data_IF_364360268339
#
_entry.id   IF_364360268339
#
_cell.length_a   1.000
_cell.length_b   1.000
_cell.length_c   1.000
_cell.angle_alpha   90.00
_cell.angle_beta   90.00
_cell.angle_gamma   90.00
#
_symmetry.space_group_name_H-M   'P 1'
#
loop_
_entity.id
_entity.type
_entity.pdbx_description
1 polymer ?
#
# COMPACT_ATOMS: atom_id res chain seq x y z
N UNK A 1 14.56 3.87 -19.12
CA UNK A 1 13.73 5.20 -19.47
C UNK A 1 12.53 4.98 -18.28
N UNK A 2 12.54 6.41 -17.95
CA UNK A 2 10.96 6.50 -17.01
C UNK A 2 9.51 6.65 -17.48
N UNK A 3 8.86 5.47 -17.51
CA UNK A 3 7.47 5.39 -17.79
C UNK A 3 6.93 5.28 -19.36
N UNK A 4 5.81 6.23 -19.58
CA UNK A 4 5.45 5.94 -20.88
C UNK A 4 5.79 6.93 -21.53
N UNK A 5 6.24 7.96 -20.90
CA UNK A 5 7.15 9.81 -21.78
C UNK A 5 6.13 9.96 -22.70
N UNK A 6 7.03 11.06 -23.15
CA UNK A 6 6.66 11.31 -24.62
C UNK A 6 6.19 10.92 -25.46
N UNK A 7 5.41 11.30 -26.46
CA UNK A 7 5.11 10.82 -27.40
C UNK A 7 6.25 10.97 -28.81
N UNK A 8 6.30 9.80 -29.56
CA UNK A 8 7.11 10.42 -30.97
C UNK A 8 5.98 10.39 -32.11
N UNK A 9 6.42 11.60 -32.06
CA UNK A 9 5.74 11.67 -33.62
C UNK A 9 6.93 11.51 -34.19
N UNK A 10 6.49 10.52 -35.69
CA UNK A 10 6.93 10.67 -36.57
C UNK A 10 6.56 11.45 -37.81
N UNK A 11 7.57 11.63 -38.11
CA UNK A 11 7.98 13.85 -38.97
C UNK A 11 8.31 14.65 -38.43
N UNK A 12 8.50 14.46 -36.75
CA UNK A 12 9.01 15.68 -35.79
C UNK A 12 7.83 16.52 -35.18
N UNK A 13 8.02 17.55 -34.20
CA UNK A 13 7.11 18.34 -33.43
C UNK A 13 7.43 19.50 -34.08
N UNK A 14 6.78 20.41 -34.79
CA UNK A 14 5.14 19.98 -35.45
C UNK A 14 5.50 19.13 -36.62
N UNK A 15 4.34 18.45 -36.74
CA UNK A 15 4.23 17.29 -37.45
C UNK A 15 4.36 17.30 -39.30
N UNK A 16 5.21 17.28 -39.85
CA UNK A 16 5.44 17.64 -41.27
C UNK A 16 5.14 16.30 -42.27
N UNK A 17 3.61 16.09 -42.62
CA UNK A 17 2.93 15.33 -43.82
C UNK A 17 3.98 14.61 -44.25
N UNK A 18 5.09 15.12 -45.50
CA UNK A 18 5.87 14.53 -46.09
C UNK A 18 6.70 13.86 -45.19
N UNK A 19 7.54 14.22 -44.34
CA UNK A 19 8.24 13.43 -43.74
C UNK A 19 7.67 12.51 -42.79
N UNK A 20 6.55 12.81 -41.84
CA UNK A 20 6.05 11.64 -41.78
C UNK A 20 5.27 10.09 -42.64
N UNK A 21 5.36 10.77 -44.28
CA UNK A 21 4.68 9.31 -44.64
C UNK A 21 6.30 8.59 -45.34
N UNK A 22 7.05 9.72 -45.60
CA UNK A 22 8.37 9.31 -45.77
C UNK A 22 9.10 7.92 -44.89
N UNK A 23 8.68 8.44 -43.26
CA UNK A 23 9.21 7.82 -42.07
C UNK A 23 8.10 6.37 -42.30
N UNK A 24 6.93 6.94 -41.94
CA UNK A 24 6.00 5.16 -42.40
C UNK A 24 6.43 4.62 -43.41
N UNK A 25 7.05 4.91 -44.72
CA UNK A 25 7.46 4.30 -46.28
C UNK A 25 9.04 3.30 -45.37
N UNK A 26 9.56 3.97 -44.51
CA UNK A 26 11.13 3.32 -44.30
C UNK A 26 10.69 2.28 -43.17
N UNK A 27 9.43 2.26 -42.39
CA UNK A 27 9.58 0.99 -41.70
C UNK A 27 9.28 1.91 -40.03
N UNK A 28 9.00 3.28 -40.06
CA UNK A 28 9.19 3.95 -39.25
C UNK A 28 9.95 3.80 -37.97
N UNK A 29 9.50 3.71 -36.46
CA UNK A 29 10.37 4.16 -35.65
C UNK A 29 10.90 2.64 -34.97
N UNK A 30 12.28 2.95 -35.08
CA UNK A 30 13.09 1.36 -34.53
C UNK A 30 13.34 1.39 -33.49
N UNK A 31 13.42 0.59 -32.49
CA UNK A 31 13.52 0.87 -31.26
C UNK A 31 14.59 -0.25 -30.98
N UNK A 32 15.55 -0.08 -30.17
CA UNK A 32 16.83 -0.25 -29.76
C UNK A 32 16.93 -1.11 -28.31
N UNK A 33 17.06 -2.07 -27.89
CA UNK A 33 17.15 -1.90 -26.93
C UNK A 33 18.80 -2.76 -26.39
N UNK A 34 19.68 -2.04 -25.89
CA UNK A 34 21.07 -2.69 -25.83
C UNK A 34 21.15 -3.68 -24.49
N UNK A 35 20.20 -3.86 -23.68
CA UNK A 35 20.62 -5.07 -22.61
C UNK A 35 18.72 -4.97 -22.34
N UNK A 36 18.76 -6.68 -21.60
CA UNK A 36 17.17 -6.60 -20.98
C UNK A 36 17.14 -6.47 -19.63
N UNK A 37 16.39 -5.90 -19.45
CA UNK A 37 16.04 -5.33 -17.83
C UNK A 37 15.75 -6.64 -16.59
N UNK A 38 15.59 -6.36 -15.39
CA UNK A 38 15.20 -7.45 -15.27
C UNK A 38 13.83 -7.95 -14.91
N UNK A 39 12.72 -6.54 -15.32
CA UNK A 39 11.27 -6.65 -15.30
C UNK A 39 11.31 -6.24 -16.68
N UNK A 40 10.08 -7.62 -17.31
CA UNK A 40 9.92 -7.01 -18.45
C UNK A 40 8.93 -5.70 -18.94
N UNK A 41 8.50 -5.69 -17.69
CA UNK A 41 7.53 -4.35 -17.38
C UNK A 41 8.22 -3.07 -18.53
N UNK A 42 9.70 -3.01 -18.09
CA UNK A 42 10.49 -1.83 -18.40
C UNK A 42 11.03 -2.07 -19.99
N UNK A 43 11.04 -3.24 -20.71
CA UNK A 43 11.77 -3.46 -21.96
C UNK A 43 10.05 -3.24 -22.79
N UNK A 44 8.95 -3.75 -22.00
CA UNK A 44 7.71 -3.53 -22.97
C UNK A 44 7.43 -1.86 -23.10
N UNK A 45 7.76 -1.48 -21.76
CA UNK A 45 7.54 0.14 -22.06
C UNK A 45 8.51 0.77 -23.54
N UNK A 46 9.56 0.48 -23.08
CA UNK A 46 10.55 0.57 -24.12
C UNK A 46 10.26 -0.03 -25.81
N UNK A 47 9.52 -1.15 -25.81
CA UNK A 47 8.89 -1.92 -27.08
C UNK A 47 8.01 -0.67 -27.04
N UNK A 48 6.84 -0.25 -26.54
CA UNK A 48 5.73 0.49 -26.63
C UNK A 48 6.15 1.65 -27.12
N UNK A 49 7.34 2.25 -27.43
CA UNK A 49 7.66 3.82 -28.11
C UNK A 49 7.31 3.56 -29.63
N UNK A 50 7.72 2.07 -30.31
CA UNK A 50 7.05 2.10 -31.36
C UNK A 50 5.57 1.72 -31.39
N UNK A 51 5.32 2.11 -32.57
CA UNK A 51 4.08 1.24 -33.36
C UNK A 51 2.64 1.79 -32.72
N UNK A 52 2.76 3.46 -32.06
CA UNK A 52 1.24 3.88 -31.28
C UNK A 52 0.86 3.98 -32.47
N UNK A 53 -0.85 4.47 -32.14
CA UNK A 53 -1.78 4.72 -32.74
C UNK A 53 -2.20 3.57 -34.19
N UNK A 54 -1.58 2.72 -34.94
CA UNK A 54 -1.19 1.79 -35.71
C UNK A 54 0.00 2.02 -36.76
N UNK A 55 0.73 3.21 -36.52
CA UNK A 55 1.83 3.09 -36.82
C UNK A 55 2.69 2.31 -37.05
N UNK A 56 3.73 1.90 -38.15
CA UNK A 56 4.56 0.91 -38.62
C UNK A 56 5.59 1.33 -37.15
N UNK A 57 6.46 0.17 -37.33
CA UNK A 57 7.45 0.04 -36.06
C UNK A 57 8.23 -1.10 -35.71
N UNK A 58 8.88 -0.83 -35.39
CA UNK A 58 9.88 -2.28 -34.84
C UNK A 58 10.94 -2.16 -33.58
N UNK A 59 11.06 -3.36 -32.91
CA UNK A 59 11.93 -3.48 -31.53
C UNK A 59 12.83 -4.67 -31.28
N UNK A 60 13.70 -4.44 -31.46
CA UNK A 60 14.76 -5.36 -31.24
C UNK A 60 15.70 -5.19 -29.94
N UNK A 61 16.01 -6.01 -29.14
CA UNK A 61 16.71 -6.15 -28.23
C UNK A 61 17.87 -7.26 -28.18
N UNK A 62 19.21 -6.42 -27.56
CA UNK A 62 20.73 -7.09 -28.08
C UNK A 62 20.45 -7.41 -26.33
N UNK A 63 20.93 -8.71 -26.44
CA UNK A 63 22.25 -8.67 -24.25
C UNK A 63 23.45 -9.97 -24.70
N UNK A 64 24.23 -9.44 -23.92
CA UNK A 64 25.05 -10.25 -23.72
C UNK A 64 24.80 -11.76 -22.83
N UNK A 65 26.15 -12.32 -23.21
CA UNK A 65 26.36 -13.51 -21.63
C UNK A 65 26.81 -13.02 -20.95
N UNK A 66 27.51 -11.88 -20.74
CA UNK A 66 28.40 -11.22 -19.89
C UNK A 66 27.63 -10.52 -19.14
N UNK A 67 25.82 -10.21 -19.30
CA UNK A 67 25.04 -9.38 -18.91
C UNK A 67 24.30 -9.84 -17.51
N UNK A 68 23.94 -8.92 -16.64
CA UNK A 68 23.91 -9.36 -15.00
C UNK A 68 22.76 -10.37 -15.25
N UNK A 69 21.72 -9.95 -16.47
CA UNK A 69 20.63 -11.17 -16.00
C UNK A 69 20.96 -12.45 -16.44
N UNK A 70 21.77 -12.68 -17.50
CA UNK A 70 22.23 -13.68 -17.93
C UNK A 70 23.67 -14.53 -16.77
N UNK A 71 24.38 -13.91 -16.70
CA UNK A 71 25.04 -14.05 -15.23
C UNK A 71 24.28 -14.94 -14.11
N UNK A 72 23.67 -14.20 -13.81
CA UNK A 72 22.35 -14.78 -12.39
C UNK A 72 21.97 -15.67 -12.91
N UNK A 73 21.08 -15.67 -13.94
CA UNK A 73 19.89 -16.91 -14.19
C UNK A 73 20.15 -17.38 -15.73
N UNK A 74 20.76 -17.39 -16.51
CA UNK A 74 20.92 -18.27 -17.54
C UNK A 74 22.34 -18.65 -18.16
N UNK A 75 23.53 -17.74 -17.44
CA UNK A 75 24.75 -17.78 -18.47
C UNK A 75 25.25 -19.67 -18.73
N UNK A 76 25.22 -20.18 -17.50
CA UNK A 76 25.69 -21.79 -17.62
C UNK A 76 25.36 -22.39 -18.48
N UNK A 77 23.97 -22.48 -18.80
CA UNK A 77 22.93 -23.45 -19.66
C UNK A 77 23.36 -22.56 -21.35
N UNK A 78 23.42 -21.66 -21.62
CA UNK A 78 23.72 -21.04 -22.58
C UNK A 78 24.82 -20.92 -22.80
N UNK A 79 25.78 -20.95 -22.32
CA UNK A 79 27.08 -21.30 -22.23
C UNK A 79 27.69 -22.82 -22.66
N UNK A 80 27.31 -23.50 -21.96
CA UNK A 80 27.38 -24.28 -22.38
C UNK A 80 26.49 -25.59 -23.77
N UNK A 81 25.38 -24.64 -24.06
CA UNK A 81 25.10 -25.01 -25.45
C UNK A 81 25.79 -24.50 -26.41
N UNK A 82 26.51 -23.59 -26.52
CA UNK A 82 27.37 -22.62 -27.54
C UNK A 82 28.86 -23.63 -27.45
N UNK A 83 29.37 -23.68 -26.58
CA UNK A 83 30.62 -24.57 -26.55
C UNK A 83 29.98 -25.84 -27.13
N UNK A 84 28.87 -26.56 -26.83
CA UNK A 84 28.95 -27.70 -27.27
C UNK A 84 28.66 -28.11 -28.99
N UNK A 85 28.07 -27.09 -29.53
CA UNK A 85 28.02 -26.57 -30.70
C UNK A 85 28.30 -26.23 -31.44
N UNK A 86 29.57 -25.40 -30.91
CA UNK A 86 31.05 -24.77 -31.13
C UNK A 86 30.71 -23.33 -32.48
N UNK A 87 29.56 -22.68 -31.72
CA UNK A 87 29.24 -21.59 -32.33
C UNK A 87 29.94 -20.49 -32.22
N UNK A 88 30.68 -20.23 -33.18
CA UNK A 88 31.18 -18.45 -33.08
C UNK A 88 30.82 -17.88 -32.57
N UNK A 89 31.30 -16.69 -31.40
CA UNK A 89 30.95 -15.50 -30.87
C UNK A 89 30.44 -14.25 -30.95
N UNK A 90 31.19 -14.69 -32.44
CA UNK A 90 30.46 -13.22 -33.22
C UNK A 90 29.16 -13.53 -34.04
N UNK A 91 28.33 -14.59 -33.85
CA UNK A 91 27.22 -15.09 -34.53
C UNK A 91 26.18 -14.61 -33.99
N UNK A 92 25.15 -14.20 -33.99
CA UNK A 92 23.53 -13.58 -33.52
C UNK A 92 23.03 -14.82 -33.12
N UNK A 93 22.70 -15.14 -31.76
CA UNK A 93 21.94 -15.86 -31.81
C UNK A 93 20.48 -15.85 -31.60
N UNK A 94 19.48 -16.02 -32.98
CA UNK A 94 18.31 -15.67 -33.24
C UNK A 94 17.49 -17.22 -33.14
N UNK A 95 17.74 -17.88 -31.90
CA UNK A 95 16.97 -18.99 -31.35
C UNK A 95 15.72 -18.74 -30.85
N UNK A 96 14.50 -19.01 -31.14
CA UNK A 96 13.52 -19.18 -29.86
C UNK A 96 13.22 -19.67 -29.02
N UNK A 97 14.58 -20.72 -28.51
CA UNK A 97 14.64 -21.32 -27.10
C UNK A 97 15.50 -20.04 -26.31
N UNK A 98 16.25 -19.59 -26.70
CA UNK A 98 17.29 -18.71 -26.15
C UNK A 98 16.13 -17.42 -25.53
N UNK A 99 15.35 -17.15 -26.58
CA UNK A 99 14.20 -15.88 -26.25
C UNK A 99 13.34 -16.62 -24.81
N UNK A 100 12.98 -18.02 -24.96
CA UNK A 100 12.25 -18.71 -24.14
C UNK A 100 13.16 -18.62 -22.76
N UNK A 101 14.15 -18.95 -22.13
CA UNK A 101 15.17 -18.83 -21.00
C UNK A 101 15.26 -17.92 -20.60
N UNK A 102 15.47 -16.73 -21.55
CA UNK A 102 15.68 -15.21 -21.10
C UNK A 102 14.26 -14.64 -20.39
N UNK A 103 13.21 -15.14 -20.90
CA UNK A 103 11.79 -14.61 -20.12
C UNK A 103 11.87 -15.76 -19.09
N UNK A 104 11.83 -16.53 -18.44
CA UNK A 104 12.14 -17.61 -17.78
C UNK A 104 12.68 -17.07 -16.56
N UNK A 105 13.88 -16.96 -17.01
CA UNK A 105 15.37 -15.94 -16.18
C UNK A 105 14.34 -14.43 -15.22
N UNK A 106 14.12 -13.75 -16.43
CA UNK A 106 13.29 -12.44 -16.43
C UNK A 106 11.62 -12.89 -15.01
N UNK A 107 11.26 -14.03 -15.63
CA UNK A 107 9.91 -14.38 -14.16
C UNK A 107 10.57 -14.79 -13.30
N UNK A 108 11.49 -15.11 -13.16
CA UNK A 108 12.21 -15.96 -11.45
C UNK A 108 12.76 -14.68 -10.86
N UNK A 109 13.18 -13.88 -11.73
CA UNK A 109 13.97 -12.49 -10.69
C UNK A 109 12.68 -11.64 -10.18
N UNK A 110 11.83 -11.45 -11.46
CA UNK A 110 10.05 -10.89 -10.61
C UNK A 110 10.00 -11.76 -10.04
N UNK A 111 9.66 -12.48 -9.50
CA UNK A 111 9.18 -13.71 -8.30
C UNK A 111 9.98 -13.47 -7.47
N UNK A 112 11.26 -13.33 -7.54
CA UNK A 112 12.01 -13.06 -6.40
C UNK A 112 11.35 -11.62 -5.66
N UNK A 113 11.85 -10.95 -6.62
CA UNK A 113 11.61 -9.39 -6.16
C UNK A 113 10.27 -9.06 -5.37
N UNK A 114 9.67 -10.11 -5.74
CA UNK A 114 7.91 -10.09 -5.44
C UNK A 114 7.77 -10.60 -4.13
N UNK A 115 8.66 -11.81 -3.74
CA UNK A 115 8.59 -12.93 -2.15
C UNK A 115 9.20 -11.55 -1.46
N UNK A 116 10.29 -10.45 -1.69
CA UNK A 116 11.09 -9.52 -0.95
C UNK A 116 10.07 -8.58 -0.28
N UNK A 117 9.27 -8.07 -1.59
CA UNK A 117 8.13 -7.05 -1.22
C UNK A 117 7.08 -7.72 -0.50
N UNK A 118 6.38 -8.56 -0.22
CA UNK A 118 5.32 -9.72 0.09
C UNK A 118 5.97 -9.47 1.63
N UNK A 119 7.16 -9.53 1.99
CA UNK A 119 7.86 -9.59 3.76
C UNK A 119 7.53 -8.03 4.06
N UNK A 120 7.70 -7.14 2.90
CA UNK A 120 7.31 -5.68 3.60
C UNK A 120 6.35 -5.31 3.48
N UNK A 121 5.02 -5.61 2.41
CA UNK A 121 4.20 -5.10 2.93
C UNK A 121 3.34 -5.67 3.30
N UNK A 122 3.31 -7.21 4.58
CA UNK A 122 3.14 -7.90 5.19
C UNK A 122 3.78 -7.11 6.62
N UNK A 123 4.38 -6.78 6.78
CA UNK A 123 5.39 -5.78 8.03
C UNK A 123 4.29 -4.48 7.96
N UNK A 124 3.91 -3.55 6.82
CA UNK A 124 3.55 -2.67 6.68
C UNK A 124 2.06 -2.75 7.24
N UNK A 125 1.39 -3.75 6.91
CA UNK A 125 -0.15 -4.20 7.12
C UNK A 125 -0.03 -3.75 8.59
N UNK A 126 0.81 -4.80 9.05
CA UNK A 126 0.65 -4.89 10.70
C UNK A 126 0.64 -3.27 11.47
N UNK A 127 1.70 -2.66 10.95
CA UNK A 127 1.49 -1.38 10.61
C UNK A 127 0.23 -0.40 10.92
N UNK A 128 -0.03 -0.62 9.61
CA UNK A 128 -1.59 0.11 9.38
C UNK A 128 -2.79 -0.66 10.22
N UNK A 129 -2.55 -1.72 10.43
CA UNK A 129 -3.42 -1.89 11.48
C UNK A 129 -3.67 -0.80 12.98
N UNK A 130 -2.54 -0.71 13.65
CA UNK A 130 -1.87 -0.06 14.86
C UNK A 130 -2.46 1.37 14.39
N UNK A 131 -1.84 2.08 13.17
CA UNK A 131 -2.41 3.43 12.83
C UNK A 131 -3.88 3.56 13.04
N UNK A 132 -4.53 2.44 11.96
CA UNK A 132 -5.77 2.57 12.06
C UNK A 132 -6.44 2.94 13.52
N UNK A 133 -6.14 1.98 14.25
CA UNK A 133 -6.50 1.84 15.95
C UNK A 133 -6.41 3.21 16.24
N UNK A 134 -4.86 4.05 15.76
CA UNK A 134 -4.59 5.31 16.91
C UNK A 134 -4.94 6.35 16.00
N UNK A 135 -5.65 6.12 15.03
CA UNK A 135 -6.46 7.08 14.23
C UNK A 135 -7.82 7.38 14.77
N UNK A 136 -8.34 6.29 14.83
CA UNK A 136 -10.06 6.24 15.11
C UNK A 136 -9.69 6.66 16.89
N UNK A 137 -9.23 6.28 17.78
CA UNK A 137 -9.21 7.35 18.93
C UNK A 137 -8.92 8.60 19.00
N UNK A 138 -7.99 8.94 17.92
CA UNK A 138 -8.00 10.20 17.82
C UNK A 138 -8.86 10.67 17.46
N UNK A 139 -9.47 10.34 16.28
CA UNK A 139 -11.24 10.89 16.11
C UNK A 139 -12.43 10.99 16.98
N UNK A 140 -12.22 10.11 18.06
CA UNK A 140 -13.09 9.72 18.97
C UNK A 140 -13.03 10.97 20.01
N UNK A 141 -11.82 11.30 20.66
CA UNK A 141 -11.49 12.00 21.42
C UNK A 141 -11.47 13.52 20.50
N UNK A 142 -11.40 13.85 19.55
CA UNK A 142 -11.58 15.07 18.46
C UNK A 142 -12.87 15.19 19.06
N UNK A 143 -13.94 14.55 18.65
CA UNK A 143 -15.66 14.65 18.80
C UNK A 143 -16.35 14.45 20.20
N UNK A 144 -15.42 14.49 21.09
CA UNK A 144 -15.59 14.22 22.21
C UNK A 144 -16.65 15.50 22.82
N UNK A 145 -16.89 16.94 21.91
CA UNK A 145 -17.43 18.20 22.04
C UNK A 145 -18.78 18.21 21.03
N UNK A 146 -18.92 17.15 20.04
CA UNK A 146 -20.64 17.58 19.28
C UNK A 146 -21.54 16.50 19.82
N UNK A 147 -22.05 16.27 18.96
CA UNK A 147 -23.45 15.68 19.34
C UNK A 147 -23.46 14.38 19.57
N UNK A 148 -22.61 13.69 20.02
CA UNK A 148 -22.35 11.99 20.13
C UNK A 148 -22.06 11.94 21.21
N UNK A 149 -22.88 12.20 22.08
CA UNK A 149 -22.92 11.99 23.68
C UNK A 149 -22.67 10.22 23.94
N UNK A 150 -22.39 9.43 23.01
CA UNK A 150 -21.73 7.77 23.45
C UNK A 150 -20.39 8.21 23.22
N UNK A 151 -19.51 9.08 22.97
CA UNK A 151 -17.80 8.96 23.12
C UNK A 151 -17.30 9.53 24.25
N UNK A 152 -17.94 10.37 25.28
CA UNK A 152 -18.05 10.37 26.28
C UNK A 152 -17.99 9.28 27.61
N UNK A 153 -18.88 8.40 27.29
CA UNK A 153 -19.66 7.35 28.48
C UNK A 153 -18.72 6.28 28.06
N UNK A 154 -18.19 5.86 26.60
CA UNK A 154 -17.20 5.40 25.79
C UNK A 154 -15.61 5.29 26.33
N UNK A 155 -15.39 6.88 26.45
CA UNK A 155 -13.66 7.16 27.22
C UNK A 155 -14.12 6.85 28.48
N UNK A 156 -14.69 6.98 29.26
CA UNK A 156 -14.81 6.77 30.89
C UNK A 156 -14.54 5.19 31.21
N UNK A 157 -15.31 4.82 30.51
CA UNK A 157 -15.26 3.12 30.37
C UNK A 157 -13.77 2.81 30.78
N UNK A 158 -13.28 3.36 29.42
CA UNK A 158 -11.94 3.10 28.84
C UNK A 158 -10.84 3.13 30.11
N UNK A 159 -10.70 4.48 30.29
CA UNK A 159 -9.88 5.25 31.37
C UNK A 159 -10.17 4.35 32.91
N UNK A 160 -11.25 3.88 32.85
CA UNK A 160 -11.99 3.41 33.99
C UNK A 160 -11.07 2.20 33.94
N UNK A 161 -11.63 1.16 32.96
CA UNK A 161 -10.48 -0.14 32.93
C UNK A 161 -9.02 -0.12 33.29
N UNK A 162 -8.71 1.22 32.88
CA UNK A 162 -7.07 1.38 32.84
C UNK A 162 -6.52 2.08 33.74
N UNK A 163 -7.36 2.31 34.99
CA UNK A 163 -6.98 3.37 36.34
C UNK A 163 -7.30 2.92 37.40
N UNK A 164 -6.19 2.75 38.63
CA UNK A 164 -6.68 2.38 39.72
C UNK A 164 -7.46 3.52 40.91
N UNK A 165 -7.53 4.79 40.13
CA UNK A 165 -7.92 5.68 41.03
C UNK A 165 -8.94 5.83 40.57
N UNK A 166 -10.47 6.12 41.13
CA UNK A 166 -11.93 6.58 41.05
C UNK A 166 -11.84 7.63 40.01
N UNK A 167 -11.62 7.75 38.70
CA UNK A 167 -11.82 8.54 37.44
C UNK A 167 -13.10 9.07 37.13
N UNK A 168 -14.04 8.56 37.42
CA UNK A 168 -15.89 9.00 37.30
C UNK A 168 -15.62 9.98 38.30
N UNK A 169 -15.66 9.87 39.36
CA UNK A 169 -15.61 11.10 40.08
C UNK A 169 -14.51 11.86 40.22
N UNK A 170 -13.34 12.08 39.70
CA UNK A 170 -12.52 13.18 39.06
C UNK A 170 -13.51 13.43 37.94
N UNK A 171 -13.56 13.00 37.24
CA UNK A 171 -13.97 13.59 35.90
C UNK A 171 -15.21 14.22 36.21
N UNK A 172 -16.56 13.93 36.99
CA UNK A 172 -17.77 14.59 37.28
C UNK A 172 -17.36 15.84 37.57
N UNK A 173 -16.35 15.68 38.81
CA UNK A 173 -16.28 17.48 39.51
C UNK A 173 -15.33 17.86 38.41
N UNK A 174 -14.49 17.91 37.84
CA UNK A 174 -13.91 18.61 37.05
C UNK A 174 -14.72 19.19 35.85
N UNK A 175 -15.82 18.26 35.52
CA UNK A 175 -16.58 18.90 34.34
C UNK A 175 -17.35 19.93 34.62
N UNK A 176 -18.27 19.70 35.53
CA UNK A 176 -18.89 20.84 36.74
C UNK A 176 -18.13 22.03 36.98
N UNK A 177 -17.18 21.83 36.99
CA UNK A 177 -16.05 23.15 37.26
C UNK A 177 -16.25 23.72 36.20
N UNK A 178 -16.15 23.29 35.28
CA UNK A 178 -15.45 24.18 33.62
C UNK A 178 -16.88 24.56 33.01
N UNK A 179 -17.77 23.25 33.33
CA UNK A 179 -18.92 23.25 32.00
C UNK A 179 -18.35 22.36 30.55
N UNK A 180 -20.14 22.32 30.54
CA UNK A 180 -19.86 20.83 29.68
C UNK A 180 -19.26 21.49 27.91
N UNK A 181 -19.62 22.31 27.82
CA UNK A 181 -19.08 23.06 26.22
C UNK A 181 -17.73 23.00 26.08
N UNK A 182 -16.92 23.50 27.13
CA UNK A 182 -15.30 23.54 27.55
C UNK A 182 -14.79 22.07 27.46
N UNK A 183 -15.25 21.33 28.42
CA UNK A 183 -14.61 19.93 29.18
C UNK A 183 -14.36 18.91 27.92
N UNK A 184 -15.04 18.84 26.94
CA UNK A 184 -14.47 17.78 25.46
C UNK A 184 -12.69 18.23 25.09
N UNK A 185 -12.98 20.15 25.19
CA UNK A 185 -11.67 20.71 24.57
C UNK A 185 -10.53 20.90 25.65
N UNK A 186 -10.85 20.40 27.03
CA UNK A 186 -9.64 20.02 27.87
C UNK A 186 -9.23 18.88 27.84
N UNK A 187 -10.17 18.13 27.66
CA UNK A 187 -9.90 16.36 27.45
C UNK A 187 -9.20 16.14 26.13
N UNK A 188 -9.16 17.05 25.56
CA UNK A 188 -8.36 16.73 24.24
C UNK A 188 -6.85 17.23 24.54
N UNK A 189 -7.18 18.51 24.84
CA UNK A 189 -5.58 19.19 25.42
C UNK A 189 -4.50 18.08 26.09
N UNK A 190 -5.23 17.84 26.97
CA UNK A 190 -4.43 16.73 27.99
C UNK A 190 -4.37 15.09 26.59
N UNK A 191 -5.16 14.63 26.53
CA UNK A 191 -4.93 13.53 25.67
C UNK A 191 -4.30 13.48 24.08
N UNK A 192 -4.21 14.61 23.70
CA UNK A 192 -3.61 15.19 22.19
C UNK A 192 -1.96 14.81 22.32
N UNK A 193 -1.27 15.63 23.35
CA UNK A 193 -0.13 15.26 23.61
C UNK A 193 0.44 14.18 23.58
N UNK A 194 0.10 13.21 24.80
CA UNK A 194 0.27 12.10 25.24
C UNK A 194 -0.01 10.62 23.91
N UNK A 195 -1.15 10.76 23.13
CA UNK A 195 -1.18 10.03 22.24
C UNK A 195 -0.07 10.14 21.29
N UNK A 196 0.19 11.09 21.18
CA UNK A 196 1.31 11.60 20.00
C UNK A 196 2.46 11.09 20.09
N UNK A 197 2.63 11.92 21.61
CA UNK A 197 4.16 11.08 22.32
C UNK A 197 4.33 10.00 22.09
N UNK A 198 3.40 8.85 22.85
CA UNK A 198 3.60 7.62 22.78
C UNK A 198 3.66 6.66 21.47
N UNK A 199 2.66 6.97 20.88
CA UNK A 199 2.31 6.91 19.48
C UNK A 199 3.91 6.96 18.43
N UNK A 200 4.38 7.81 18.75
CA UNK A 200 6.23 8.33 18.05
C UNK A 200 7.08 7.28 18.55
N UNK A 201 7.30 7.24 20.05
CA UNK A 201 7.98 6.50 20.87
C UNK A 201 7.35 4.47 20.32
N UNK A 202 6.12 4.15 19.89
CA UNK A 202 5.88 3.11 19.45
C UNK A 202 6.01 2.61 17.88
N UNK A 203 6.46 4.09 17.23
CA UNK A 203 6.76 3.81 15.93
C UNK A 203 8.18 3.50 16.02
N UNK A 204 9.12 3.86 16.88
CA UNK A 204 10.45 3.50 17.01
C UNK A 204 10.77 2.45 17.53
N UNK A 205 9.64 1.68 18.78
CA UNK A 205 10.15 0.25 19.34
C UNK A 205 9.96 -0.21 17.76
N UNK A 206 8.66 -0.14 17.17
CA UNK A 206 8.13 -1.38 15.57
C UNK A 206 9.36 -1.09 15.07
N UNK A 207 10.30 0.24 14.55
CA UNK A 207 11.62 0.13 13.67
C UNK A 207 12.57 -1.01 14.21
N UNK A 208 12.98 -0.70 15.90
CA UNK A 208 13.89 -1.34 16.42
C UNK A 208 13.61 -3.19 16.49
N UNK A 209 12.18 -3.65 16.42
CA UNK A 209 12.12 -4.95 16.26
C UNK A 209 12.19 -5.57 14.81
N UNK A 210 11.57 -4.47 14.06
CA UNK A 210 11.77 -5.14 12.47
C UNK A 210 13.39 -5.08 12.03
N UNK A 211 14.25 -4.15 12.31
CA UNK A 211 15.85 -4.19 12.67
C UNK A 211 16.10 -5.88 13.41
N UNK A 212 15.43 -6.06 14.47
CA UNK A 212 16.24 -7.35 15.08
C UNK A 212 15.20 -8.54 14.66
N UNK A 213 14.14 -8.65 13.70
CA UNK A 213 13.67 -10.10 13.68
C UNK A 213 14.22 -10.60 12.52
N UNK A 214 15.53 -10.05 11.86
CA UNK A 214 16.27 -11.04 10.98
C UNK A 214 17.31 -11.70 11.22
N UNK A 215 17.49 -11.57 13.01
CA UNK A 215 18.22 -12.67 13.93
C UNK A 215 17.40 -13.56 14.01
N UNK A 216 16.07 -13.88 13.75
CA UNK A 216 15.38 -14.68 14.49
C UNK A 216 15.24 -15.75 13.87
N UNK A 217 15.15 -15.61 12.17
CA UNK A 217 15.86 -16.51 11.50
C UNK A 217 16.73 -17.40 11.70
N UNK A 218 18.17 -17.59 12.46
CA UNK A 218 18.93 -18.32 12.88
C UNK A 218 17.93 -19.23 14.07
N UNK A 219 17.12 -19.05 15.26
CA UNK A 219 16.26 -19.85 15.67
C UNK A 219 15.25 -20.67 14.89
N UNK A 220 14.96 -20.73 13.91
CA UNK A 220 14.19 -21.47 12.79
C UNK A 220 12.80 -21.29 13.30
N UNK A 221 12.91 -19.89 13.79
CA UNK A 221 11.48 -19.45 13.40
C UNK A 221 11.01 -18.30 12.45
N UNK A 222 9.80 -18.44 12.50
CA UNK A 222 9.11 -17.76 11.12
C UNK A 222 9.41 -15.95 11.72
N UNK A 223 10.39 -15.26 10.66
CA UNK A 223 10.55 -13.76 11.67
C UNK A 223 9.27 -13.24 11.03
N UNK A 224 7.97 -13.22 10.12
CA UNK A 224 6.97 -12.49 10.26
C UNK A 224 6.09 -12.53 11.36
N UNK A 225 6.07 -14.36 11.55
CA UNK A 225 5.17 -14.84 13.08
C UNK A 225 5.50 -13.90 14.09
N UNK A 226 6.89 -13.90 14.44
CA UNK A 226 7.77 -13.01 15.46
C UNK A 226 7.99 -11.40 15.69
N UNK A 227 7.44 -11.17 14.59
CA UNK A 227 7.11 -9.47 13.85
C UNK A 227 5.58 -9.21 14.38
N UNK A 228 4.92 -10.08 14.25
CA UNK A 228 3.15 -9.96 14.51
C UNK A 228 3.04 -9.97 15.84
N UNK A 229 3.67 -10.90 16.42
CA UNK A 229 3.94 -11.67 17.76
C UNK A 229 4.04 -10.12 18.88
N UNK A 230 5.47 -9.64 18.70
CA UNK A 230 6.15 -8.86 19.63
C UNK A 230 4.99 -7.57 18.99
N UNK A 231 4.91 -6.75 18.24
CA UNK A 231 4.14 -5.56 17.58
C UNK A 231 2.83 -5.66 18.18
N UNK A 232 1.92 -6.77 18.28
CA UNK A 232 0.99 -7.02 18.96
C UNK A 232 1.03 -6.76 20.62
N UNK A 233 1.98 -7.58 21.28
CA UNK A 233 2.44 -7.45 22.83
C UNK A 233 3.04 -5.80 22.88
N UNK A 234 3.44 -5.37 22.11
CA UNK A 234 4.21 -3.69 22.53
C UNK A 234 2.56 -3.03 22.14
N UNK A 235 2.28 -2.73 21.46
CA UNK A 235 0.64 -2.38 20.78
C UNK A 235 -0.22 -2.06 21.72
N UNK A 236 -0.33 -3.63 22.78
CA UNK A 236 -1.57 -3.53 23.81
C UNK A 236 -1.06 -2.59 24.95
N UNK A 237 0.51 -2.90 24.82
CA UNK A 237 1.37 -2.26 25.93
C UNK A 237 0.98 -0.60 25.91
N UNK A 238 0.85 -0.12 24.71
CA UNK A 238 1.19 1.39 24.18
C UNK A 238 -0.30 1.42 24.54
N UNK A 239 -1.38 0.93 24.14
CA UNK A 239 -3.34 1.28 24.68
C UNK A 239 -3.26 1.40 25.81
N UNK A 240 -2.76 0.54 26.92
CA UNK A 240 -2.92 0.33 28.39
C UNK A 240 -1.73 1.71 28.71
N UNK A 241 -1.00 2.15 28.33
CA UNK A 241 0.21 3.41 28.50
C UNK A 241 -0.97 4.75 28.39
N UNK A 242 -1.49 4.46 26.89
CA UNK A 242 -2.26 5.55 26.69
C UNK A 242 -3.39 6.12 27.44
N UNK A 243 -4.22 5.15 27.96
CA UNK A 243 -5.47 5.46 28.81
C UNK A 243 -4.89 5.58 30.19
N UNK A 244 -4.10 5.06 30.87
CA UNK A 244 -3.42 5.13 32.20
C UNK A 244 -2.63 6.42 32.11
N UNK A 245 -1.86 7.12 31.71
CA UNK A 245 -1.45 8.76 31.36
C UNK A 245 -2.04 9.64 31.18
N UNK A 246 -3.30 9.45 30.58
CA UNK A 246 -4.58 10.22 30.17
C UNK A 246 -5.41 10.15 31.52
N UNK A 247 -5.53 9.21 31.98
CA UNK A 247 -6.43 9.38 33.57
C UNK A 247 -6.06 9.46 34.40
N UNK A 248 -4.11 9.80 34.87
CA UNK A 248 -3.44 10.08 35.98
C UNK A 248 -3.48 11.61 35.48
N UNK A 249 -3.17 11.94 34.46
CA UNK A 249 -2.95 13.86 34.13
C UNK A 249 -4.72 14.29 34.54
N UNK A 250 -5.78 13.83 34.18
CA UNK A 250 -7.19 14.04 34.29
C UNK A 250 -7.20 14.17 35.87
N UNK A 251 -7.11 13.38 36.98
CA UNK A 251 -7.62 12.75 37.79
C UNK A 251 -6.36 14.03 38.76
N UNK A 252 -5.10 14.14 38.07
CA UNK A 252 -4.37 15.71 38.98
C UNK A 252 -4.46 17.14 37.92
N UNK A 253 -5.65 17.35 37.88
CA UNK A 253 -5.84 18.69 37.10
C UNK A 253 -5.93 19.57 38.48
N UNK A 254 -4.75 20.59 38.92
CA UNK A 254 -5.19 21.66 40.14
C UNK A 254 -5.40 22.84 39.24
N UNK A 255 -6.62 23.37 39.58
CA UNK A 255 -6.72 24.70 39.02
C UNK A 255 -7.06 24.64 37.39
N UNK A 256 -8.64 24.60 37.06
CA UNK A 256 -9.01 24.85 36.01
C UNK A 256 -9.33 26.35 36.11
N UNK A 257 -8.71 27.56 35.72
CA UNK A 257 -8.96 28.94 35.50
C UNK A 257 -8.94 28.58 33.99
N UNK A 258 -10.93 28.62 34.36
CA UNK A 258 -11.35 29.21 32.17
C UNK A 258 -10.81 30.77 31.57
N UNK A 259 -9.92 30.70 31.74
CA UNK A 259 -9.52 31.84 30.88
C UNK A 259 -10.50 32.18 29.11
N UNK A 260 -11.47 33.09 29.11
CA UNK A 260 -12.44 33.06 28.45
C UNK A 260 -11.47 33.63 26.77
N UNK A 261 -11.29 32.22 25.90
CA UNK A 261 -10.37 32.77 24.57
C UNK A 261 -12.01 33.08 23.83
N UNK A 262 -11.90 34.24 24.00
CA UNK A 262 -12.52 34.91 22.39
C UNK A 262 -12.47 34.69 21.47
N UNK A 263 -12.59 33.32 20.99
CA UNK A 263 -11.91 32.95 19.72
C UNK A 263 -12.89 33.54 18.99
N UNK A 264 -12.77 34.86 17.44
CA UNK A 264 -13.67 34.97 16.76
C UNK A 264 -14.54 33.92 16.17
N UNK A 265 -15.20 33.40 16.29
CA UNK A 265 -16.23 32.59 15.14
C UNK A 265 -16.11 32.61 13.57
N UNK A 266 -14.87 32.37 13.05
CA UNK A 266 -15.11 32.03 11.44
C UNK A 266 -15.73 31.49 11.23
N UNK A 267 -16.93 31.45 10.89
CA UNK A 267 -17.78 31.17 10.49
C UNK A 267 -17.18 29.22 9.13
N UNK A 268 -17.01 28.44 10.29
CA UNK A 268 -16.44 27.45 9.22
C UNK A 268 -18.19 27.29 8.79
N UNK A 269 -17.92 27.02 7.56
CA UNK A 269 -18.71 26.39 6.29
C UNK A 269 -19.33 24.34 6.64
N UNK A 270 -20.74 24.37 6.99
CA UNK A 270 -20.92 23.22 6.99
C UNK A 270 -20.17 22.05 5.88
N UNK A 271 -18.94 21.40 6.37
CA UNK A 271 -18.68 20.32 6.05
C UNK A 271 -19.24 19.13 6.14
N UNK A 272 -20.49 18.61 5.61
CA UNK A 272 -21.23 17.26 5.63
C UNK A 272 -20.42 16.44 5.63
N UNK A 273 -19.83 15.43 6.74
CA UNK A 273 -19.09 14.60 6.91
C UNK A 273 -20.49 13.32 6.53
N UNK A 274 -20.60 12.63 5.79
CA UNK A 274 -21.85 11.57 5.48
C UNK A 274 -20.92 10.25 5.82
N UNK A 275 -20.65 10.08 7.41
CA UNK A 275 -20.98 8.98 7.98
C UNK A 275 -21.34 8.33 7.71
N UNK A 276 -20.45 7.35 6.63
CA UNK A 276 -21.59 5.89 6.39
C UNK A 276 -21.37 4.74 7.61
N UNK A 277 -22.63 4.59 8.42
CA UNK A 277 -22.60 4.01 9.66
C UNK A 277 -21.75 2.32 9.16
N UNK A 278 -20.11 2.64 9.49
CA UNK A 278 -19.44 1.07 9.89
C UNK A 278 -20.35 0.86 11.05
N UNK A 279 -20.71 -0.31 10.97
CA UNK A 279 -20.94 -1.26 12.39
C UNK A 279 -19.55 -1.83 12.34
N UNK A 280 -18.71 -1.44 13.29
CA UNK A 280 -17.77 -2.48 13.80
C UNK A 280 -18.23 -2.44 15.45
N UNK A 281 -19.58 -3.16 15.87
CA UNK A 281 -19.32 -3.24 17.08
C UNK A 281 -17.67 -4.09 17.82
N UNK A 282 -17.46 -3.36 18.88
CA UNK A 282 -16.51 -3.58 19.73
C UNK A 282 -16.91 -3.80 21.16
N UNK A 283 -17.31 -4.93 21.09
CA UNK A 283 -17.03 -5.85 22.32
C UNK A 283 -16.20 -6.62 22.51
N UNK A 284 -15.31 -7.28 21.30
CA UNK A 284 -14.64 -8.27 21.29
C UNK A 284 -13.13 -7.77 20.74
N UNK A 285 -12.37 -6.82 21.09
CA UNK A 285 -11.00 -6.17 20.61
C UNK A 285 -10.05 -7.07 20.93
N UNK A 286 -9.74 -8.05 21.32
CA UNK A 286 -8.13 -8.57 21.94
C UNK A 286 -8.15 -9.96 21.90
N UNK A 287 -9.46 -10.66 20.89
CA UNK A 287 -9.19 -12.25 21.36
C UNK A 287 -9.47 -13.72 20.06
N UNK A 288 -9.46 -12.70 18.93
CA UNK A 288 -9.37 -13.46 17.67
C UNK A 288 -8.46 -12.83 16.63
N UNK A 289 -7.17 -13.42 16.84
CA UNK A 289 -6.63 -13.21 15.35
C UNK A 289 -6.02 -14.69 15.39
N UNK A 290 -6.96 -15.64 14.92
CA UNK A 290 -6.33 -16.83 14.31
C UNK A 290 -6.34 -16.92 13.14
N UNK A 291 -5.56 -16.60 11.96
CA UNK A 291 -5.38 -17.00 10.61
C UNK A 291 -6.84 -16.98 9.85
N UNK A 292 -6.72 -15.51 9.82
CA UNK A 292 -8.27 -14.83 8.17
C UNK A 292 -6.67 -14.71 7.45
N UNK A 293 -6.63 -14.93 6.49
CA UNK A 293 -6.30 -14.17 5.08
C UNK A 293 -7.42 -13.29 4.57
N UNK A 294 -7.05 -11.74 4.44
CA UNK A 294 -7.54 -11.25 3.69
C UNK A 294 -8.48 -11.70 2.79
N UNK A 295 -9.14 -12.37 2.75
CA UNK A 295 -9.81 -13.08 1.59
C UNK A 295 -10.68 -11.56 0.97
N UNK A 296 -10.63 -10.72 0.49
CA UNK A 296 -11.52 -9.69 -0.50
C UNK A 296 -11.73 -10.67 -0.90
N UNK A 297 -13.57 -10.96 -0.93
CA UNK A 297 -14.69 -11.35 -1.17
C UNK A 297 -14.93 -11.02 -2.79
N UNK A 298 -15.00 -11.36 -4.12
CA UNK A 298 -14.77 -10.83 -5.35
C UNK A 298 -16.40 -10.47 -5.28
N UNK A 299 -16.72 -9.31 -5.74
CA UNK A 299 -18.01 -8.79 -6.02
C UNK A 299 -18.58 -9.73 -7.34
N UNK A 300 -19.41 -10.52 -6.65
CA UNK A 300 -20.40 -11.80 -7.90
C UNK A 300 -21.46 -10.78 -8.57
N UNK A 301 -20.84 -9.92 -10.08
CA UNK A 301 -21.91 -9.33 -10.63
C UNK A 301 -22.37 -10.63 -10.86
N UNK A 302 -24.26 -10.75 -9.94
CA UNK A 302 -25.04 -11.49 -10.79
C UNK A 302 -25.49 -11.36 -12.45
N UNK A 303 -25.14 -10.49 -13.37
CA UNK A 303 -24.96 -10.75 -14.52
C UNK A 303 -24.14 -12.08 -14.80
N UNK A 304 -24.33 -12.84 -15.75
CA UNK A 304 -24.20 -14.09 -16.50
C UNK A 304 -22.94 -13.41 -17.04
N UNK A 305 -21.46 -13.87 -16.83
CA UNK A 305 -20.00 -13.85 -16.93
C UNK A 305 -20.22 -14.70 -19.23
N UNK A 306 -20.17 -14.10 -19.48
CA UNK A 306 -20.84 -14.20 -21.25
C UNK A 306 -18.92 -14.63 -21.28
N UNK A 307 -19.17 -15.96 -21.79
CA UNK A 307 -18.20 -16.67 -22.64
C UNK A 307 -17.41 -15.97 -23.94
N UNK A 308 -16.34 -16.09 -23.58
CA UNK A 308 -15.41 -15.64 -25.17
C UNK A 308 -15.72 -16.25 -26.91
N UNK A 309 -16.59 -17.80 -26.43
CA UNK A 309 -17.12 -18.26 -27.74
C UNK A 309 -19.20 -18.10 -27.50
N UNK A 310 -19.44 -17.42 -26.50
CA UNK A 310 -20.84 -17.11 -26.83
C UNK A 310 -21.55 -16.08 -27.43
N UNK A 311 -22.62 -15.96 -27.65
CA UNK A 311 -23.43 -15.66 -29.09
C UNK A 311 -23.27 -13.72 -28.42
N UNK A 312 -22.43 -12.88 -28.76
CA UNK A 312 -21.89 -11.88 -28.44
C UNK A 312 -23.49 -10.94 -27.90
N UNK A 313 -23.90 -10.31 -26.87
CA UNK A 313 -25.36 -9.56 -26.39
C UNK A 313 -25.34 -8.01 -27.60
N UNK A 314 -24.76 -7.82 -28.15
CA UNK A 314 -25.26 -6.68 -29.25
C UNK A 314 -26.34 -7.53 -30.44
N UNK A 315 -26.86 -8.88 -30.15
CA UNK A 315 -27.60 -9.23 -31.26
C UNK A 315 -26.91 -9.15 -32.54
N UNK A 316 -25.66 -9.19 -32.92
CA UNK A 316 -25.18 -9.22 -34.31
C UNK A 316 -24.97 -11.17 -35.01
N UNK A 317 -25.88 -12.00 -34.08
CA UNK A 317 -25.23 -13.08 -34.01
C UNK A 317 -23.79 -13.72 -34.76
N UNK A 318 -22.77 -13.19 -33.76
CA UNK A 318 -21.53 -14.01 -34.02
C UNK A 318 -20.84 -13.76 -32.71
N UNK A 319 -19.74 -14.59 -32.27
CA UNK A 319 -19.37 -14.85 -31.17
C UNK A 319 -18.86 -13.60 -30.77
N UNK A 320 -18.64 -13.13 -29.22
CA UNK A 320 -18.07 -12.41 -28.42
C UNK A 320 -16.84 -11.88 -29.05
N UNK A 321 -15.78 -12.97 -29.09
CA UNK A 321 -14.21 -12.50 -29.11
C UNK A 321 -13.92 -12.03 -30.93
N UNK A 322 -15.38 -12.14 -31.47
CA UNK A 322 -15.19 -11.91 -32.75
C UNK A 322 -16.13 -10.12 -33.18
N UNK A 323 -16.55 -9.98 -32.06
CA UNK A 323 -17.36 -8.26 -31.93
C UNK A 323 -16.55 -8.02 -30.81
N UNK A 324 -17.48 -7.20 -29.84
CA UNK A 324 -16.90 -6.90 -28.68
C UNK A 324 -16.04 -7.18 -27.49
N UNK A 325 -15.13 -8.43 -27.88
CA UNK A 325 -14.46 -9.17 -27.19
C UNK A 325 -12.80 -9.00 -27.98
N UNK A 326 -12.35 -7.84 -28.89
CA UNK A 326 -11.01 -7.78 -29.63
C UNK A 326 -10.31 -6.41 -29.01
#
# INVERSE_FOLDING_TARGET
>A
MAGRGVDIILGGDPPNVAEQEEVRNIGGLHVIGTERHESRRIDNQLRGRSGRQGDLGSSRFYMSLQDDLLRIFGGQQVEALMTRFNLDESVPLEAGIVSRAIENAQKKVESFNFDRRKHTVEMDDVMNVHRQVIYKLRRRMLELGSDYAGNEAWLLARLSEHSSQDIARAWNVHKDAVGEQVWGGVVWNISWPVINLLWMEHLVDMDRIREGIGLHGYAQRDPMVEYKRQGHERFEVLIAKIYSNIAERIVKIENISVAERHTPVGSQGKMSYQSGVFESGVGEESREYNGSKSHVEPVRSNEPKIGRNDPCPCGSGKKFKRCHGR
#
